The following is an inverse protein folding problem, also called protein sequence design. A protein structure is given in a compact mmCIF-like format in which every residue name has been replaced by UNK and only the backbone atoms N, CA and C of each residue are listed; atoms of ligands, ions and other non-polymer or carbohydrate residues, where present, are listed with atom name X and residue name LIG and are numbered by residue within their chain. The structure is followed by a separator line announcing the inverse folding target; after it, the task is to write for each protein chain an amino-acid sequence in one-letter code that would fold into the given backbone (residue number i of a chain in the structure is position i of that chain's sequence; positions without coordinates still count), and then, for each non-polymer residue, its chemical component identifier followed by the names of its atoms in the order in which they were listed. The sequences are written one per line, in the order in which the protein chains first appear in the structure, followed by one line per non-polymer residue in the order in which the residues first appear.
data_IF_859391755869
#
_entry.id   IF_859391755869
#
_cell.length_a   1.000
_cell.length_b   1.000
_cell.length_c   1.000
_cell.angle_alpha   90.00
_cell.angle_beta   90.00
_cell.angle_gamma   90.00
#
_symmetry.space_group_name_H-M   'P 1'
#
loop_
_entity.id
_entity.type
_entity.pdbx_description
1 polymer ?
#
# COMPACT_ATOMS: atom_id res chain seq x y z
N UNK A 1 -2.96 2.56 -3.01
CA UNK A 1 -3.74 2.73 -2.19
C UNK A 1 -4.18 1.34 -1.36
N UNK A 2 -4.12 0.34 -1.85
CA UNK A 2 -4.92 -0.52 -1.54
C UNK A 2 -4.16 -1.35 -0.05
N UNK A 3 -2.51 -1.39 -0.08
CA UNK A 3 -1.65 -1.97 0.77
C UNK A 3 -1.61 -0.91 2.43
N UNK A 4 -2.71 0.37 2.04
CA UNK A 4 -2.69 0.85 3.29
C UNK A 4 -3.99 0.70 3.92
N UNK A 5 -5.15 0.22 3.08
CA UNK A 5 -6.29 -0.37 3.75
C UNK A 5 -6.39 -1.57 4.20
N UNK A 6 -5.10 -2.58 3.95
CA UNK A 6 -5.10 -3.78 3.83
C UNK A 6 -4.50 -3.74 5.24
N UNK A 7 -3.54 -2.83 5.90
CA UNK A 7 -2.51 -3.06 6.92
C UNK A 7 -3.54 -2.20 8.02
N UNK A 8 -4.34 -0.75 7.77
CA UNK A 8 -5.46 -0.51 8.33
C UNK A 8 -6.51 -1.56 9.07
N UNK A 9 -6.67 -2.43 8.30
CA UNK A 9 -7.84 -4.08 8.22
C UNK A 9 -7.13 -4.76 9.29
N UNK A 10 -6.09 -4.58 9.63
CA UNK A 10 -4.80 -5.39 10.41
C UNK A 10 -4.19 -6.63 10.30
N UNK A 11 -3.87 -6.41 8.45
CA UNK A 11 -2.97 -7.55 7.50
C UNK A 11 -1.65 -6.97 8.30
N UNK A 12 -0.97 -8.37 8.68
CA UNK A 12 0.76 -8.23 8.43
C UNK A 12 1.68 -7.97 7.90
N UNK A 13 0.81 -8.10 6.77
CA UNK A 13 1.28 -7.61 4.89
C UNK A 13 0.22 -7.65 3.56
N UNK A 14 1.37 -6.99 2.79
CA UNK A 14 0.23 -6.97 1.13
C UNK A 14 1.01 -7.64 -0.06
N UNK A 15 0.14 -8.22 -0.57
CA UNK A 15 0.87 -8.43 -1.32
C UNK A 15 0.07 -8.48 -3.17
N UNK A 16 1.25 -7.79 -4.31
CA UNK A 16 0.38 -7.47 -5.23
C UNK A 16 1.31 -8.00 -6.43
N UNK A 17 0.57 -8.46 -7.39
CA UNK A 17 1.02 -9.36 -8.70
C UNK A 17 0.46 -8.83 -10.26
N UNK A 18 -0.79 -8.58 -10.28
CA UNK A 18 -1.27 -7.95 -11.86
C UNK A 18 -0.46 -6.59 -11.50
N UNK A 19 -0.80 -5.85 -10.97
CA UNK A 19 0.35 -4.04 -10.93
C UNK A 19 1.99 -4.71 -11.57
N UNK A 20 2.57 -5.40 -10.91
CA UNK A 20 3.97 -5.61 -11.77
C UNK A 20 4.40 -6.46 -12.70
N UNK A 21 3.24 -7.03 -13.10
CA UNK A 21 3.36 -7.99 -14.27
C UNK A 21 3.81 -7.13 -15.59
N UNK A 22 3.08 -5.96 -15.82
CA UNK A 22 3.79 -4.96 -16.96
C UNK A 22 4.71 -4.80 -17.13
N UNK A 23 5.23 -4.10 -16.09
CA UNK A 23 6.93 -3.44 -15.33
C UNK A 23 7.67 -4.51 -15.86
N UNK A 24 7.33 -5.55 -15.08
CA UNK A 24 8.53 -6.76 -15.05
C UNK A 24 8.27 -7.76 -16.80
N UNK A 25 7.68 -7.17 -17.23
CA UNK A 25 7.94 -7.41 -18.97
C UNK A 25 8.63 -6.32 -19.66
N UNK A 26 8.78 -5.40 -18.94
CA UNK A 26 9.33 -4.20 -19.77
C UNK A 26 10.71 -4.19 -19.25
N UNK A 27 11.18 -3.74 -17.92
CA UNK A 27 13.06 -4.19 -17.80
C UNK A 27 12.87 -4.95 -15.70
N UNK A 28 13.77 -4.79 -15.48
CA UNK A 28 14.19 -4.23 -14.43
C UNK A 28 13.56 -3.27 -13.36
N UNK A 29 14.59 -2.05 -14.28
CA UNK A 29 14.15 -0.50 -13.70
C UNK A 29 12.42 -0.14 -13.81
N UNK A 30 11.99 -0.37 -14.78
CA UNK A 30 10.51 -0.37 -15.15
C UNK A 30 9.93 -0.98 -13.60
N UNK A 31 10.17 -2.52 -13.16
CA UNK A 31 9.53 -2.40 -11.75
C UNK A 31 10.19 -2.05 -10.28
N UNK A 32 11.58 -1.62 -10.95
CA UNK A 32 11.89 -0.63 -9.70
C UNK A 32 11.25 0.90 -9.49
N UNK A 33 10.71 1.45 -10.28
CA UNK A 33 9.86 2.42 -10.66
C UNK A 33 8.42 2.36 -10.11
N UNK A 34 7.94 1.03 -10.56
CA UNK A 34 6.80 0.98 -9.72
C UNK A 34 6.81 0.56 -8.26
N UNK A 35 7.43 -0.61 -7.60
CA UNK A 35 7.96 -0.32 -6.62
C UNK A 35 7.73 0.78 -5.76
N UNK A 36 8.60 1.80 -6.11
CA UNK A 36 9.01 3.12 -5.60
C UNK A 36 7.55 3.96 -5.46
N UNK A 37 7.36 4.04 -6.69
CA UNK A 37 5.89 4.22 -6.97
C UNK A 37 4.63 4.03 -5.46
N UNK A 38 4.62 2.41 -5.89
CA UNK A 38 3.95 2.02 -4.39
C UNK A 38 4.11 2.26 -3.01
N UNK A 39 5.59 2.34 -2.87
CA UNK A 39 5.84 2.49 -1.87
C UNK A 39 5.89 4.40 -1.27
N UNK A 40 5.45 4.81 -2.00
CA UNK A 40 5.60 6.81 -1.80
C UNK A 40 3.99 6.77 -1.78
N UNK A 41 2.69 6.14 -2.46
CA UNK A 41 1.64 6.31 -2.33
C UNK A 41 1.11 5.77 -0.84
N UNK A 42 2.13 4.54 -0.30
CA UNK A 42 1.47 4.15 1.20
C UNK A 42 2.21 4.96 2.48
N UNK A 43 3.31 5.93 1.57
CA UNK A 43 4.07 7.24 2.70
C UNK A 43 3.09 8.13 2.41
N UNK A 44 2.16 7.82 1.43
CA UNK A 44 1.45 9.75 1.07
C UNK A 44 0.05 9.43 2.65
N UNK A 45 -0.39 8.55 2.24
CA UNK A 45 -1.00 8.24 3.04
C UNK A 45 -0.91 7.50 4.50
N UNK A 46 0.15 7.06 5.13
CA UNK A 46 -0.02 7.50 6.10
C UNK A 46 0.47 8.90 6.67
N UNK A 47 1.14 9.55 5.99
CA UNK A 47 1.29 10.91 6.32
C UNK A 47 -0.10 11.93 6.36
N UNK A 48 -1.16 11.35 5.19
CA UNK A 48 -3.10 11.93 5.21
C UNK A 48 -3.59 11.43 7.03
N UNK A 49 -2.94 10.36 7.40
CA UNK A 49 -3.51 9.58 8.29
C UNK A 49 -2.79 9.66 9.53
N UNK A 50 -2.14 11.28 9.61
CA UNK A 50 -0.81 11.35 10.71
C UNK A 50 -0.26 9.75 11.51
N UNK A 51 0.23 8.74 10.43
CA UNK A 51 0.80 7.47 11.02
C UNK A 51 2.11 7.87 10.48
N UNK A 52 3.47 7.52 11.77
CA UNK A 52 4.78 7.30 11.22
C UNK A 52 5.38 6.39 10.68
N UNK A 53 4.69 5.00 10.97
CA UNK A 53 4.84 4.03 10.22
C UNK A 53 3.77 2.91 10.60
N UNK A 54 3.80 2.01 9.88
CA UNK A 54 2.73 0.83 9.68
C UNK A 54 2.10 0.01 10.99
N UNK A 55 2.71 0.04 12.17
CA UNK A 55 2.55 -0.47 12.96
C UNK A 55 1.43 0.58 13.87
N UNK A 56 1.68 1.89 13.45
CA UNK A 56 1.06 3.54 14.11
C UNK A 56 -1.07 3.15 12.82
N UNK A 57 -0.59 3.15 11.83
CA UNK A 57 -1.35 2.97 10.75
C UNK A 57 -2.03 1.53 10.51
N UNK A 58 -1.67 0.39 11.40
CA UNK A 58 -2.56 -0.59 11.36
C UNK A 58 -3.21 -0.78 12.77
N UNK A 59 -3.00 0.46 13.70
CA UNK A 59 -4.12 0.58 15.15
C UNK A 59 -5.15 2.04 14.66
N UNK A 60 -4.76 2.29 13.37
CA UNK A 60 -5.85 3.71 12.61
C UNK A 60 -7.08 3.49 13.24
N UNK A 61 -8.17 4.56 13.74
CA UNK A 61 -9.14 4.42 13.56
C UNK A 61 -9.68 4.36 11.73
N UNK A 62 -10.33 3.65 11.14
CA UNK A 62 -11.12 3.27 9.93
C UNK A 62 -12.63 3.46 9.80
N UNK A 63 -13.53 3.28 8.85
CA UNK A 63 -14.87 3.34 8.32
C UNK A 63 -14.78 1.57 7.37
N UNK A 64 -15.33 1.00 7.51
CA UNK A 64 -16.40 0.43 6.64
C UNK A 64 -17.47 1.25 6.51
N UNK A 65 -18.08 1.09 5.76
CA UNK A 65 -19.13 1.63 4.66
C UNK A 65 -19.61 0.27 3.53
N UNK A 66 -21.17 0.26 3.52
CA UNK A 66 -21.62 -0.74 2.80
C UNK A 66 -21.20 -2.22 2.88
N UNK A 67 -21.41 -3.29 1.57
CA UNK A 67 -21.22 -4.79 2.13
C UNK A 67 -19.53 -5.13 1.55
N UNK A 68 -19.18 -5.87 2.93
CA UNK A 68 -17.82 -6.51 2.53
C UNK A 68 -18.17 -7.86 1.58
#
# INVERSE_FOLDING_TARGET
LDIARAVALGASCAGMASRLLPAAKESHKAVESELRAIINELRVAMFLTGSTNVEELCAKEYVISGPT
#
